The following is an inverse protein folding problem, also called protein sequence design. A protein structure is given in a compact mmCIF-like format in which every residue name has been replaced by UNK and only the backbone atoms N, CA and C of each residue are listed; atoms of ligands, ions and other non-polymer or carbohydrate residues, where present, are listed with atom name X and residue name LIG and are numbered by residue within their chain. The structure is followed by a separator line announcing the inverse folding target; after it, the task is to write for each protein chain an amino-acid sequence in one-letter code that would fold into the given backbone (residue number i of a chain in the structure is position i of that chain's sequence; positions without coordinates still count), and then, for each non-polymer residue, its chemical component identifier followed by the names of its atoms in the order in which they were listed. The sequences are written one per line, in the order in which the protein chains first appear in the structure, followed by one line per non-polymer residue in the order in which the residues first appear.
data_IF_921348712199
#
_entry.id   IF_921348712199
#
_cell.length_a   1.000
_cell.length_b   1.000
_cell.length_c   1.000
_cell.angle_alpha   90.00
_cell.angle_beta   90.00
_cell.angle_gamma   90.00
#
_symmetry.space_group_name_H-M   'P 1'
#
loop_
_entity.id
_entity.type
_entity.pdbx_description
1 polymer ?
#
# COMPACT_ATOMS: atom_id res chain seq x y z
N UNK A 1 12.31 -22.86 -4.35
CA UNK A 1 12.06 -21.30 -4.22
C UNK A 1 11.03 -21.18 -4.54
N UNK A 2 10.49 -21.00 -4.99
CA UNK A 2 8.86 -20.52 -5.29
C UNK A 2 8.09 -21.46 -4.29
N UNK A 3 7.74 -22.76 -4.34
CA UNK A 3 6.89 -23.45 -3.24
C UNK A 3 7.75 -23.53 -1.53
N UNK A 4 8.68 -22.35 -1.42
CA UNK A 4 8.48 -22.39 0.01
C UNK A 4 7.79 -21.85 0.77
N UNK A 5 7.25 -21.85 2.09
CA UNK A 5 6.26 -21.96 2.77
C UNK A 5 5.74 -19.91 2.74
N UNK A 6 7.10 -19.40 2.44
CA UNK A 6 7.09 -18.14 2.52
C UNK A 6 6.54 -17.30 1.09
N UNK A 7 6.68 -17.89 -0.12
CA UNK A 7 6.26 -17.87 -1.47
C UNK A 7 4.76 -17.93 -1.66
N UNK A 8 4.51 -19.21 -0.94
CA UNK A 8 2.84 -19.65 -0.69
C UNK A 8 1.83 -18.69 0.09
N UNK A 9 2.66 -18.66 1.32
CA UNK A 9 2.13 -16.98 1.97
C UNK A 9 2.00 -15.74 0.96
N UNK A 10 3.31 -15.51 0.80
CA UNK A 10 2.84 -14.20 -0.22
C UNK A 10 2.12 -14.20 -1.87
N UNK A 11 2.11 -15.59 -1.94
CA UNK A 11 1.07 -16.28 -3.43
C UNK A 11 -0.30 -15.74 -2.92
N UNK A 12 -0.64 -16.37 -1.67
CA UNK A 12 -2.14 -16.06 -1.04
C UNK A 12 -2.42 -14.90 -0.63
N UNK A 13 -1.93 -14.23 -0.17
CA UNK A 13 -2.01 -12.80 -0.41
C UNK A 13 -2.25 -11.98 -0.82
N UNK A 14 -0.85 -11.91 -2.30
CA UNK A 14 -1.81 -11.50 -3.54
C UNK A 14 -2.60 -12.19 -4.44
N UNK A 15 -3.61 -13.33 -4.04
CA UNK A 15 -4.50 -13.61 -4.11
C UNK A 15 -5.82 -13.29 -4.14
N UNK A 16 -5.88 -13.08 -2.42
CA UNK A 16 -6.89 -13.02 -1.67
C UNK A 16 -7.28 -11.11 -1.60
N UNK A 17 -5.98 -10.52 -1.28
CA UNK A 17 -6.00 -9.25 -1.49
C UNK A 17 -6.56 -8.22 -3.15
N UNK A 18 -6.24 -8.98 -4.05
CA UNK A 18 -7.05 -8.84 -5.53
C UNK A 18 -8.59 -8.94 -5.73
N UNK A 19 -8.78 -10.61 -4.96
CA UNK A 19 -10.43 -10.36 -4.61
C UNK A 19 -11.16 -9.93 -3.73
N UNK A 20 -10.75 -9.68 -3.10
CA UNK A 20 -11.41 -8.89 -1.90
C UNK A 20 -11.81 -6.99 -2.73
N UNK A 21 -10.20 -6.80 -2.95
CA UNK A 21 -10.52 -5.68 -3.65
C UNK A 21 -11.39 -5.60 -4.53
N UNK A 22 -11.63 -6.49 -5.40
CA UNK A 22 -12.46 -6.21 -6.72
C UNK A 22 -13.91 -6.50 -6.25
N UNK A 23 -14.56 -7.23 -5.07
CA UNK A 23 -15.96 -7.57 -4.34
C UNK A 23 -16.42 -6.16 -4.23
N UNK A 24 -15.00 -5.32 -3.24
CA UNK A 24 -15.39 -4.55 -2.19
C UNK A 24 -15.81 -3.23 -3.34
N UNK A 25 -14.84 -3.19 -4.59
CA UNK A 25 -15.26 -1.71 -5.24
C UNK A 25 -16.71 -2.17 -6.21
N UNK A 26 -17.03 -3.23 -6.21
CA UNK A 26 -17.95 -3.72 -6.87
C UNK A 26 -19.56 -3.43 -6.66
N UNK A 27 -19.03 -3.88 -4.43
CA UNK A 27 -20.68 -3.57 -4.02
C UNK A 27 -20.72 -2.36 -3.14
N UNK A 28 -19.31 -1.14 -3.24
CA UNK A 28 -19.63 -0.18 -2.27
C UNK A 28 -18.77 0.93 -3.07
N UNK A 29 -18.88 2.29 -2.89
CA UNK A 29 -18.48 3.68 -3.70
C UNK A 29 -17.02 3.23 -3.64
N UNK A 30 -16.05 3.63 -4.64
CA UNK A 30 -14.96 3.31 -4.78
C UNK A 30 -13.97 3.80 -3.67
N UNK A 31 -14.71 5.09 -3.30
CA UNK A 31 -13.47 5.78 -2.20
C UNK A 31 -13.56 5.68 -1.17
N UNK A 32 -14.30 4.63 -0.68
CA UNK A 32 -14.05 4.41 0.82
C UNK A 32 -13.99 3.06 1.00
N UNK A 33 -13.59 2.09 0.02
CA UNK A 33 -12.44 0.93 -0.49
C UNK A 33 -11.24 1.69 -0.32
N UNK A 34 -10.62 2.58 -1.13
CA UNK A 34 -9.44 3.16 -1.20
C UNK A 34 -9.07 3.83 -0.42
N UNK A 35 -9.85 4.39 0.92
CA UNK A 35 -9.53 4.62 2.32
C UNK A 35 -9.35 3.49 3.48
N UNK A 36 -9.80 2.58 2.96
CA UNK A 36 -9.39 1.57 3.37
C UNK A 36 -8.05 0.52 3.35
N UNK A 37 -7.79 0.63 1.84
CA UNK A 37 -6.39 0.29 1.48
C UNK A 37 -5.37 1.26 2.35
N UNK A 38 -5.54 2.19 2.15
CA UNK A 38 -4.86 3.61 2.48
C UNK A 38 -4.49 3.10 3.83
N UNK A 39 -4.44 2.41 4.37
CA UNK A 39 -4.12 1.88 5.70
C UNK A 39 -2.71 0.80 6.33
N UNK A 40 -3.21 0.45 4.60
CA UNK A 40 -1.59 -0.47 4.29
C UNK A 40 -0.10 -0.55 5.25
N UNK A 41 0.02 1.05 5.48
CA UNK A 41 1.44 1.11 5.56
C UNK A 41 1.06 0.85 7.73
N UNK A 42 -0.26 1.03 7.89
CA UNK A 42 -0.27 1.29 9.91
C UNK A 42 -0.30 -0.53 9.56
N UNK A 43 -1.07 -1.42 9.02
CA UNK A 43 -1.14 -2.58 9.34
C UNK A 43 0.33 -3.33 9.12
N UNK A 44 1.17 -2.68 8.27
CA UNK A 44 2.53 -3.01 8.00
C UNK A 44 3.56 -2.98 9.35
N UNK A 45 3.20 -1.27 9.63
CA UNK A 45 3.88 -1.42 11.21
C UNK A 45 3.35 -2.03 12.41
N UNK A 46 2.26 -2.66 12.80
CA UNK A 46 1.50 -3.58 13.25
C UNK A 46 2.17 -5.18 13.37
N UNK A 47 1.98 -5.68 12.25
CA UNK A 47 2.50 -6.97 11.82
C UNK A 47 4.09 -6.87 11.79
N UNK A 48 4.94 -4.98 11.58
CA UNK A 48 6.63 -5.65 11.57
C UNK A 48 6.46 -5.34 13.24
N UNK A 49 6.10 -4.99 14.62
CA UNK A 49 5.90 -5.08 15.42
C UNK A 49 6.07 -6.69 16.19
N UNK A 50 4.81 -7.11 15.27
CA UNK A 50 4.59 -8.73 16.12
C UNK A 50 5.28 -9.98 15.38
N UNK A 51 6.40 -9.47 13.96
CA UNK A 51 6.81 -10.29 13.44
C UNK A 51 8.34 -9.75 13.10
N UNK A 52 8.94 -8.26 13.19
CA UNK A 52 10.35 -8.36 13.42
C UNK A 52 10.59 -7.91 14.96
N UNK A 53 9.66 -8.12 15.69
CA UNK A 53 9.66 -7.71 17.40
C UNK A 53 10.37 -5.47 17.09
N UNK A 54 9.85 -5.02 16.18
CA UNK A 54 10.49 -3.65 16.22
C UNK A 54 9.10 -2.80 17.08
N UNK A 55 9.88 -2.22 17.83
CA UNK A 55 8.47 -1.16 18.13
C UNK A 55 7.85 0.10 17.92
N UNK A 56 6.51 -0.84 18.43
CA UNK A 56 5.48 0.15 17.53
C UNK A 56 5.19 1.53 18.37
N UNK A 57 5.91 2.43 17.97
CA UNK A 57 5.30 4.00 18.16
C UNK A 57 4.46 4.06 18.54
N UNK A 58 3.99 5.32 19.57
CA UNK A 58 2.85 5.48 20.37
C UNK A 58 2.17 6.83 18.81
N UNK A 59 2.96 7.03 17.82
CA UNK A 59 2.59 8.10 17.24
C UNK A 59 1.91 6.87 16.29
N UNK A 60 1.89 5.50 15.66
CA UNK A 60 0.72 4.32 15.14
C UNK A 60 -0.17 4.24 15.28
N UNK A 61 -0.14 4.09 17.20
CA UNK A 61 -1.65 3.80 17.95
C UNK A 61 -2.57 5.25 17.74
N UNK A 62 -1.92 6.43 17.62
CA UNK A 62 -2.87 7.21 17.51
C UNK A 62 -3.50 7.10 16.08
N UNK A 63 -2.10 7.20 15.05
CA UNK A 63 -2.79 7.33 13.58
C UNK A 63 -3.94 5.78 13.58
N UNK A 64 -4.07 4.79 14.05
CA UNK A 64 -4.85 3.65 13.82
C UNK A 64 -6.59 4.40 14.45
N UNK A 65 -6.25 4.70 15.51
CA UNK A 65 -7.67 5.68 15.96
C UNK A 65 -8.63 6.35 15.11
N UNK A 66 -7.17 7.38 14.47
CA UNK A 66 -7.69 8.45 13.70
C UNK A 66 -7.93 8.49 12.71
N UNK A 67 -7.67 6.92 11.83
CA UNK A 67 -7.93 6.67 10.63
C UNK A 67 -9.08 5.76 10.94
N UNK A 68 -9.11 4.98 12.12
CA UNK A 68 -10.66 4.04 12.48
C UNK A 68 -11.83 5.08 11.48
N UNK A 69 -11.76 6.54 13.03
CA UNK A 69 -12.62 7.37 12.88
C UNK A 69 -13.08 8.40 11.73
N UNK A 70 -11.51 8.31 10.56
CA UNK A 70 -12.21 8.83 9.17
C UNK A 70 -12.92 7.86 8.58
N UNK A 71 -12.41 6.32 8.84
CA UNK A 71 -13.09 5.56 8.17
C UNK A 71 -14.86 5.63 8.28
N UNK A 72 -14.76 5.35 9.70
CA UNK A 72 -16.24 5.17 10.26
C UNK A 72 -17.56 7.09 9.62
N UNK A 73 -16.59 8.12 9.59
CA UNK A 73 -17.00 9.00 9.31
C UNK A 73 -16.78 9.08 7.47
N UNK A 74 -16.64 8.73 6.80
CA UNK A 74 -16.62 8.31 5.11
C UNK A 74 -18.12 7.29 4.82
N UNK A 75 -17.90 6.29 5.76
CA UNK A 75 -19.23 4.90 5.67
C UNK A 75 -20.44 5.97 6.20
N UNK A 76 -20.28 6.54 6.88
CA UNK A 76 -21.79 7.52 7.00
C UNK A 76 -21.97 8.26 6.24
N UNK A 77 -21.08 9.02 5.98
CA UNK A 77 -21.27 10.20 4.79
C UNK A 77 -21.76 9.20 3.02
N UNK A 78 -21.35 7.92 3.12
CA UNK A 78 -21.65 7.09 1.91
C UNK A 78 -22.83 7.02 1.82
N UNK A 79 -23.68 7.20 3.04
CA UNK A 79 -25.00 6.83 2.76
C UNK A 79 -26.11 7.47 2.59
N UNK A 80 -26.19 7.98 1.15
CA UNK A 80 -26.69 8.84 0.33
C UNK A 80 -28.47 8.46 0.38
N UNK A 81 -29.16 7.29 0.47
CA UNK A 81 -30.02 6.57 0.34
C UNK A 81 -30.88 6.63 1.77
N UNK A 82 -31.87 7.38 2.22
CA UNK A 82 -32.64 7.30 3.42
C UNK A 82 -32.79 6.37 4.04
N UNK A 83 -32.79 5.30 2.98
CA UNK A 83 -33.25 3.75 3.99
C UNK A 83 -32.51 2.51 4.30
N UNK A 84 -32.19 2.55 4.99
CA UNK A 84 -31.15 1.67 5.48
C UNK A 84 -29.83 1.81 5.55
N UNK A 85 -28.93 1.05 6.81
CA UNK A 85 -27.52 1.18 7.02
C UNK A 85 -26.82 0.11 5.89
N UNK A 86 -26.87 0.48 5.04
CA UNK A 86 -26.29 -0.04 3.84
C UNK A 86 -24.82 -1.38 3.96
N UNK A 87 -25.54 -2.81 4.46
CA UNK A 87 -24.61 -3.33 4.20
C UNK A 87 -23.47 -3.28 3.95
N UNK A 88 -23.83 -3.48 2.27
CA UNK A 88 -22.92 -3.46 1.16
C UNK A 88 -21.80 -2.29 1.26
N UNK A 89 -22.01 -1.41 1.88
CA UNK A 89 -20.75 0.11 2.19
C UNK A 89 -19.65 -0.36 3.08
N UNK A 90 -20.57 -1.16 4.20
CA UNK A 90 -20.00 -2.08 5.20
C UNK A 90 -19.16 -3.57 4.90
N UNK A 91 -19.95 -4.31 4.17
CA UNK A 91 -19.08 -5.40 3.75
C UNK A 91 -18.07 -4.88 2.16
N UNK A 92 -17.92 -3.74 1.90
CA UNK A 92 -16.85 -2.83 0.96
C UNK A 92 -15.40 -2.40 1.82
N UNK A 93 -16.13 -1.54 2.72
CA UNK A 93 -14.97 -1.62 3.39
C UNK A 93 -13.87 -2.65 4.72
N UNK A 94 -15.05 -3.72 4.83
CA UNK A 94 -15.13 -4.71 5.39
C UNK A 94 -13.44 -5.18 4.43
N UNK A 95 -14.21 -5.79 3.10
CA UNK A 95 -13.30 -6.37 1.98
C UNK A 95 -12.12 -5.29 1.80
N UNK A 96 -12.04 -3.70 2.08
CA UNK A 96 -11.05 -2.94 1.98
C UNK A 96 -9.80 -3.30 2.98
N UNK A 97 -10.41 -3.21 3.87
CA UNK A 97 -10.10 -3.53 5.75
C UNK A 97 -9.11 -5.07 5.25
N UNK A 98 -9.70 -6.12 4.65
CA UNK A 98 -9.29 -7.24 4.62
C UNK A 98 -8.18 -7.24 3.53
N UNK A 99 -8.37 -6.51 2.46
CA UNK A 99 -7.38 -6.09 1.52
C UNK A 99 -6.05 -5.88 1.71
N UNK A 100 -6.10 -4.30 2.17
CA UNK A 100 -5.04 -3.60 3.41
C UNK A 100 -3.91 -4.78 3.99
N UNK A 101 -5.08 -5.52 4.88
CA UNK A 101 -4.23 -6.48 5.99
C UNK A 101 -3.58 -7.78 5.69
N UNK A 102 -3.79 -8.12 4.35
CA UNK A 102 -3.05 -9.07 3.53
C UNK A 102 -1.94 -8.39 3.03
N UNK A 103 -2.39 -7.61 1.79
CA UNK A 103 -0.98 -7.00 1.45
C UNK A 103 -0.10 -6.64 2.46
N UNK A 104 -0.18 -6.16 3.30
CA UNK A 104 0.79 -5.25 4.47
C UNK A 104 1.62 -6.43 4.95
N UNK A 105 0.83 -7.48 5.68
CA UNK A 105 1.15 -8.51 5.85
C UNK A 105 2.71 -9.40 4.93
N UNK A 106 2.09 -9.48 2.93
CA UNK A 106 3.08 -9.76 2.22
C UNK A 106 4.68 -8.69 2.26
N UNK A 107 4.12 -7.53 2.71
CA UNK A 107 4.95 -6.27 3.20
C UNK A 107 6.09 -6.53 3.83
N UNK A 108 5.79 -7.12 5.10
CA UNK A 108 6.45 -7.14 6.02
C UNK A 108 6.92 -8.73 5.90
N UNK A 109 7.02 -9.55 5.37
CA UNK A 109 7.56 -10.89 4.49
C UNK A 109 8.73 -10.64 3.65
N UNK A 110 8.30 -9.61 3.11
CA UNK A 110 9.32 -9.63 1.30
C UNK A 110 10.72 -8.76 2.03
N UNK A 111 10.31 -7.92 3.13
CA UNK A 111 11.13 -6.98 4.01
C UNK A 111 12.13 -7.77 4.87
N UNK A 112 11.32 -8.84 5.33
CA UNK A 112 12.52 -9.84 6.29
C UNK A 112 12.93 -10.58 5.63
N UNK A 113 12.67 -11.48 4.30
CA UNK A 113 13.42 -12.16 3.31
C UNK A 113 13.63 -12.04 2.14
N UNK A 114 14.18 -10.56 2.32
CA UNK A 114 14.34 -10.15 0.98
C UNK A 114 15.66 -10.74 -0.16
N UNK A 115 16.25 -12.09 0.12
CA UNK A 115 16.65 -13.12 -1.00
C UNK A 115 15.66 -14.05 -1.80
N UNK A 116 14.51 -13.88 -1.48
CA UNK A 116 12.80 -14.63 -1.78
C UNK A 116 12.78 -13.69 -3.38
N UNK A 117 12.86 -14.56 -4.58
CA UNK A 117 12.09 -14.18 -5.65
C UNK A 117 10.36 -14.25 -5.16
N UNK A 118 9.65 -12.67 -4.84
CA UNK A 118 8.84 -12.53 -4.38
C UNK A 118 8.10 -12.18 -5.79
N UNK A 119 8.73 -11.49 -6.65
CA UNK A 119 7.98 -11.13 -8.23
C UNK A 119 6.83 -12.28 -8.73
N UNK A 120 7.53 -13.24 -8.58
CA UNK A 120 6.63 -14.81 -9.03
C UNK A 120 5.58 -15.07 -8.17
N UNK A 121 6.30 -15.49 -6.97
CA UNK A 121 4.29 -15.08 -5.90
C UNK A 121 3.66 -14.42 -6.41
N UNK A 122 3.99 -12.95 -6.19
CA UNK A 122 2.65 -11.89 -6.35
C UNK A 122 2.11 -12.34 -7.99
N UNK A 123 3.13 -12.52 -8.49
CA UNK A 123 2.17 -12.57 -10.66
C UNK A 123 1.35 -13.43 -10.92
N UNK A 124 1.58 -14.68 -9.67
CA UNK A 124 0.84 -16.03 -9.92
C UNK A 124 -0.38 -15.96 -9.25
N UNK A 125 -0.23 -15.40 -7.64
CA UNK A 125 -1.65 -15.20 -6.93
C UNK A 125 -2.30 -14.00 -7.79
N UNK A 126 -1.91 -12.71 -8.19
CA UNK A 126 -2.70 -11.98 -9.19
C UNK A 126 -3.47 -13.42 -10.25
N UNK A 127 -2.97 -13.41 -11.25
CA UNK A 127 -2.79 -14.05 -12.16
C UNK A 127 -4.22 -15.98 -11.84
N UNK A 128 -4.02 -16.36 -10.76
CA UNK A 128 -5.64 -17.01 -10.28
C UNK A 128 -6.11 -15.80 -9.88
N UNK A 129 -6.24 -15.07 -8.88
CA UNK A 129 -7.83 -14.44 -8.68
C UNK A 129 -8.19 -13.98 -9.95
N UNK A 130 -7.30 -13.41 -11.14
CA UNK A 130 -8.17 -13.28 -12.24
C UNK A 130 -9.34 -14.30 -12.83
N UNK A 131 -8.32 -15.60 -12.84
CA UNK A 131 -8.85 -16.88 -13.75
C UNK A 131 -9.79 -16.86 -13.05
N UNK A 132 -9.94 -17.15 -10.77
CA UNK A 132 -11.13 -17.50 -10.19
C UNK A 132 -12.34 -15.93 -10.90
N UNK A 133 -11.88 -15.09 -10.90
CA UNK A 133 -13.43 -13.58 -11.89
C UNK A 133 -13.83 -14.33 -12.99
N UNK A 134 -12.76 -14.98 -13.54
CA UNK A 134 -13.33 -15.39 -14.96
C UNK A 134 -14.11 -16.45 -14.66
N UNK A 135 -14.04 -17.81 -14.13
CA UNK A 135 -15.24 -18.58 -13.40
C UNK A 135 -16.01 -18.05 -12.44
N UNK A 136 -16.71 -17.13 -12.01
CA UNK A 136 -17.21 -16.93 -10.89
C UNK A 136 -18.11 -15.77 -11.93
N UNK A 137 -17.71 -14.76 -12.62
CA UNK A 137 -18.53 -13.79 -13.49
C UNK A 137 -18.72 -14.41 -14.91
N UNK A 138 -18.26 -15.43 -15.45
CA UNK A 138 -18.62 -15.82 -16.34
C UNK A 138 -18.23 -15.05 -17.98
N UNK A 139 -17.54 -15.78 -19.21
CA UNK A 139 -16.99 -14.85 -20.11
C UNK A 139 -18.22 -14.12 -20.85
N UNK A 140 -19.50 -14.40 -20.87
CA UNK A 140 -20.27 -13.32 -21.32
C UNK A 140 -21.18 -12.15 -20.13
N UNK A 141 -20.58 -12.56 -18.87
CA UNK A 141 -20.91 -10.90 -18.00
C UNK A 141 -19.65 -10.48 -17.88
N UNK A 142 -18.77 -10.61 -18.29
CA UNK A 142 -17.21 -9.49 -18.52
C UNK A 142 -17.42 -8.89 -19.54
N UNK A 143 -17.90 -9.51 -20.73
CA UNK A 143 -18.24 -8.66 -21.97
C UNK A 143 -19.21 -7.59 -21.85
N UNK A 144 -20.10 -7.78 -20.96
CA UNK A 144 -21.28 -6.71 -20.63
C UNK A 144 -20.52 -5.01 -19.77
N UNK A 145 -20.47 -4.27 -20.44
CA UNK A 145 -19.84 -2.88 -20.08
C UNK A 145 -19.44 -2.35 -21.50
N UNK A 146 -18.34 -1.74 -21.09
CA UNK A 146 -17.40 -0.59 -21.57
C UNK A 146 -15.95 -1.96 -21.58
N UNK A 147 -16.11 -2.32 -22.31
CA UNK A 147 -15.00 -3.78 -22.17
C UNK A 147 -13.23 -2.87 -22.76
N UNK A 148 -13.60 -1.84 -24.05
CA UNK A 148 -11.92 -1.44 -24.38
C UNK A 148 -11.62 -0.80 -22.69
N UNK A 149 -12.17 -0.01 -21.86
CA UNK A 149 -11.59 0.82 -20.68
C UNK A 149 -11.37 -0.36 -19.75
N UNK A 150 -11.51 -1.39 -20.15
CA UNK A 150 -11.12 -2.79 -18.92
C UNK A 150 -9.93 -3.22 -19.62
N UNK A 151 -9.61 -3.47 -20.58
CA UNK A 151 -8.78 -4.05 -21.18
C UNK A 151 -7.27 -3.16 -21.56
N UNK A 152 -7.92 -1.66 -21.51
CA UNK A 152 -7.01 -0.84 -21.32
C UNK A 152 -6.11 -0.52 -19.96
N UNK A 153 -7.14 -0.80 -19.16
CA UNK A 153 -6.53 -0.90 -17.78
C UNK A 153 -5.57 -2.24 -17.91
N UNK A 154 -6.05 -3.30 -18.01
CA UNK A 154 -4.72 -4.54 -17.41
C UNK A 154 -3.48 -4.34 -18.26
N UNK A 155 -3.61 -4.28 -19.74
CA UNK A 155 -2.60 -3.84 -20.67
C UNK A 155 -1.45 -2.48 -20.18
N UNK A 156 -2.12 -1.46 -20.46
CA UNK A 156 -1.55 -0.05 -19.92
C UNK A 156 -1.47 0.48 -18.52
N UNK A 157 -2.43 0.66 -18.07
CA UNK A 157 -2.95 1.14 -16.89
C UNK A 157 -2.13 0.47 -15.44
N UNK A 158 -2.00 -1.01 -15.55
CA UNK A 158 -1.50 -1.72 -14.31
C UNK A 158 0.41 -1.99 -15.06
N UNK A 159 0.85 -2.34 -15.52
CA UNK A 159 2.10 -2.55 -15.91
C UNK A 159 3.07 -1.27 -16.26
N UNK A 160 2.45 -0.13 -17.46
CA UNK A 160 3.58 1.08 -17.45
C UNK A 160 3.56 1.72 -15.92
N UNK A 161 2.75 2.02 -14.84
CA UNK A 161 2.82 3.03 -13.87
C UNK A 161 4.01 2.24 -12.66
N UNK A 162 3.63 0.13 -12.95
CA UNK A 162 4.52 -0.27 -12.12
C UNK A 162 6.26 -0.48 -13.34
N UNK A 163 6.41 -0.29 -13.80
CA UNK A 163 7.64 -0.09 -15.00
C UNK A 163 7.95 1.24 -14.60
N UNK A 164 7.35 1.86 -14.92
CA UNK A 164 7.82 3.76 -14.25
C UNK A 164 8.74 3.83 -13.30
N UNK A 165 7.26 3.07 -11.79
CA UNK A 165 8.32 3.37 -10.67
C UNK A 165 9.47 2.58 -10.20
N UNK A 166 9.52 1.44 -10.47
CA UNK A 166 10.43 0.56 -10.70
C UNK A 166 12.07 1.14 -11.27
N UNK A 167 12.00 1.73 -12.28
CA UNK A 167 12.76 2.25 -13.36
C UNK A 167 13.64 4.07 -12.61
N UNK A 168 12.07 4.75 -12.17
CA UNK A 168 12.60 6.15 -11.22
C UNK A 168 12.92 5.54 -10.15
N UNK A 169 12.75 4.76 -9.25
CA UNK A 169 13.43 4.41 -8.04
C UNK A 169 15.07 3.97 -8.21
N UNK A 170 15.35 3.81 -9.16
CA UNK A 170 17.13 3.58 -9.75
C UNK A 170 17.37 5.14 -9.95
N UNK A 171 16.64 6.23 -10.28
CA UNK A 171 17.23 7.72 -10.82
C UNK A 171 17.30 8.66 -9.48
N UNK A 172 16.48 8.60 -8.83
CA UNK A 172 15.80 8.88 -7.24
C UNK A 172 16.15 8.66 -6.04
N UNK A 173 16.07 9.71 -5.44
CA UNK A 173 15.96 9.28 -3.66
C UNK A 173 15.00 8.22 -3.17
N UNK A 174 14.80 7.26 -2.73
CA UNK A 174 13.64 6.68 -2.15
C UNK A 174 12.86 7.67 -1.29
N UNK A 175 13.30 8.99 -0.87
CA UNK A 175 12.14 9.88 -0.11
C UNK A 175 11.44 10.11 -1.33
N UNK A 176 12.12 10.65 -2.59
CA UNK A 176 11.10 11.44 -3.95
C UNK A 176 10.10 10.07 -4.10
N UNK A 177 10.48 8.71 -4.49
CA UNK A 177 9.56 7.67 -4.36
C UNK A 177 8.31 7.83 -3.61
N UNK A 178 8.74 7.93 -2.25
CA UNK A 178 7.94 7.82 -0.83
C UNK A 178 6.73 9.44 -1.11
N UNK A 179 7.06 9.96 -1.53
CA UNK A 179 6.10 10.95 -1.77
C UNK A 179 5.48 10.73 -3.43
N UNK A 180 5.67 10.25 -4.73
CA UNK A 180 5.04 9.94 -5.42
C UNK A 180 3.58 9.20 -5.11
N UNK A 181 4.28 8.09 -4.30
CA UNK A 181 3.08 6.98 -3.28
C UNK A 181 2.15 7.48 -2.70
N UNK A 182 2.52 8.88 -1.96
CA UNK A 182 2.16 9.59 -1.13
C UNK A 182 0.89 10.29 -1.80
N UNK A 183 1.22 11.06 -2.77
CA UNK A 183 0.38 11.72 -3.60
C UNK A 183 -0.33 11.08 -4.54
N UNK A 184 -0.18 9.72 -4.91
CA UNK A 184 -1.04 8.95 -5.75
C UNK A 184 -2.43 8.28 -4.80
N UNK A 185 -2.30 8.22 -3.77
CA UNK A 185 -3.00 7.95 -2.48
C UNK A 185 -4.09 9.09 -2.41
N UNK A 186 -4.02 10.20 -2.28
CA UNK A 186 -4.15 11.40 -2.11
C UNK A 186 -5.13 11.86 -3.72
N UNK A 187 -4.42 11.53 -5.01
CA UNK A 187 -5.09 11.69 -5.72
C UNK A 187 -6.12 10.71 -6.26
N UNK A 188 -6.16 9.97 -6.00
CA UNK A 188 -6.83 8.46 -6.59
C UNK A 188 -8.02 8.76 -6.04
N UNK A 189 -8.81 8.58 -5.02
CA UNK A 189 -10.33 9.13 -4.56
C UNK A 189 -11.00 10.90 -5.45
N UNK A 190 -9.67 11.61 -5.21
CA UNK A 190 -9.96 12.59 -6.07
C UNK A 190 -10.86 12.74 -7.59
N UNK A 191 -9.97 11.71 -8.34
CA UNK A 191 -9.73 11.23 -9.90
C UNK A 191 -10.98 10.40 -10.19
N UNK A 192 -11.52 9.40 -8.97
CA UNK A 192 -12.75 8.78 -9.16
C UNK A 192 -13.77 9.69 -9.49
N UNK A 193 -13.54 10.93 -8.23
CA UNK A 193 -14.61 11.73 -8.34
C UNK A 193 -15.26 12.67 -9.38
N UNK A 194 -13.74 12.96 -9.94
CA UNK A 194 -13.69 13.79 -11.26
C UNK A 194 -14.35 12.80 -12.10
N UNK A 195 -13.67 11.54 -12.55
CA UNK A 195 -14.68 10.16 -13.63
C UNK A 195 -15.66 9.83 -13.65
N UNK A 196 -16.07 9.52 -12.44
CA UNK A 196 -17.27 8.81 -12.36
C UNK A 196 -18.65 9.34 -12.06
N UNK A 197 -18.29 10.69 -11.67
CA UNK A 197 -19.55 11.87 -11.54
C UNK A 197 -20.10 11.45 -9.97
N UNK A 198 -19.72 10.37 -9.44
CA UNK A 198 -20.09 9.95 -7.80
C UNK A 198 -20.02 11.24 -7.07
N UNK A 199 -21.01 11.91 -6.60
CA UNK A 199 -20.83 12.85 -6.15
C UNK A 199 -20.46 12.81 -4.35
N UNK A 200 -19.07 12.38 -3.58
CA UNK A 200 -19.05 11.78 -2.56
C UNK A 200 -19.62 13.51 -1.41
N UNK A 201 -20.71 12.91 -0.24
CA UNK A 201 -20.93 13.76 0.53
C UNK A 201 -19.97 14.52 1.09
N UNK A 202 -20.59 15.73 1.93
CA UNK A 202 -19.18 16.42 2.40
C UNK A 202 -19.19 15.30 3.44
N UNK A 203 -19.55 14.55 4.53
CA UNK A 203 -18.70 13.72 5.57
C UNK A 203 -18.17 12.65 4.62
N UNK A 204 -18.05 12.24 3.54
CA UNK A 204 -17.17 10.96 2.75
C UNK A 204 -16.10 12.18 2.97
N UNK A 205 -16.25 12.93 2.13
CA UNK A 205 -14.61 13.76 2.39
C UNK A 205 -14.04 14.21 2.99
N UNK A 206 -14.60 14.65 4.05
CA UNK A 206 -14.15 14.85 5.85
C UNK A 206 -14.05 13.55 6.24
N UNK A 207 -13.95 12.63 5.95
CA UNK A 207 -13.36 10.96 6.51
C UNK A 207 -12.17 10.62 5.82
N UNK A 208 -12.22 11.05 4.31
CA UNK A 208 -11.22 10.61 3.54
C UNK A 208 -10.08 11.43 3.99
N UNK A 209 -10.18 12.79 4.05
CA UNK A 209 -9.50 13.65 4.73
C UNK A 209 -8.76 13.22 6.18
N UNK A 210 -9.26 12.95 7.17
CA UNK A 210 -8.61 12.85 7.92
C UNK A 210 -7.90 11.06 8.25
N UNK A 211 -8.82 9.95 7.22
CA UNK A 211 -7.22 8.94 6.91
C UNK A 211 -6.45 9.17 6.15
N UNK A 212 -6.73 10.47 5.17
CA UNK A 212 -5.11 10.41 4.27
C UNK A 212 -4.05 11.37 5.15
N UNK A 213 -4.36 12.36 5.44
CA UNK A 213 -3.87 13.83 6.96
C UNK A 213 -3.43 12.86 7.64
N UNK A 214 -3.89 11.91 8.29
CA UNK A 214 -3.36 11.10 9.40
C UNK A 214 -2.45 9.86 8.82
N UNK A 215 -2.30 9.40 7.81
CA UNK A 215 -1.62 8.14 7.35
C UNK A 215 -0.39 9.13 7.06
N UNK A 216 -0.77 10.92 6.65
CA UNK A 216 0.86 11.03 5.91
C UNK A 216 1.63 12.10 7.21
N UNK A 217 0.81 12.52 7.73
CA UNK A 217 1.66 12.96 9.24
C UNK A 217 2.28 11.60 9.52
N UNK A 218 1.81 10.35 10.00
CA UNK A 218 1.87 9.20 10.72
C UNK A 218 3.60 8.62 9.64
N UNK A 219 3.59 8.44 7.90
CA UNK A 219 4.01 8.35 7.46
C UNK A 219 5.78 9.60 7.68
N UNK A 220 5.44 10.82 7.56
CA UNK A 220 6.23 11.68 7.81
C UNK A 220 7.27 11.69 9.27
N UNK A 221 6.39 11.41 10.08
CA UNK A 221 6.81 11.05 11.19
C UNK A 221 7.97 10.05 11.27
N UNK A 222 7.57 9.07 10.65
CA UNK A 222 8.24 7.58 10.24
C UNK A 222 10.04 8.26 9.98
N UNK A 223 9.15 8.26 8.66
CA UNK A 223 10.57 8.78 7.86
C UNK A 223 11.91 10.15 8.48
N UNK A 224 11.22 11.05 9.45
CA UNK A 224 12.16 11.92 9.89
C UNK A 224 12.81 10.91 11.04
N UNK A 225 12.35 9.79 12.15
CA UNK A 225 12.87 9.17 12.64
C UNK A 225 13.94 8.34 12.52
N UNK A 226 13.73 7.23 11.63
CA UNK A 226 14.91 6.84 10.77
C UNK A 226 15.80 7.96 10.04
N UNK A 227 15.49 9.23 9.28
CA UNK A 227 16.78 9.37 8.89
C UNK A 227 17.70 9.96 10.60
N UNK A 228 17.08 10.20 11.64
CA UNK A 228 17.57 10.87 12.57
C UNK A 228 18.84 9.80 13.03
N UNK A 229 18.08 8.79 13.46
CA UNK A 229 18.73 7.51 13.57
C UNK A 229 19.96 7.53 12.82
N UNK A 230 19.98 7.13 11.26
CA UNK A 230 20.84 7.25 10.26
C UNK A 230 21.96 7.93 10.37
N UNK A 231 21.74 9.36 10.90
CA UNK A 231 22.67 10.73 10.82
C UNK A 231 23.38 9.87 12.29
N UNK A 232 22.38 9.65 13.21
CA UNK A 232 23.56 9.37 14.60
C UNK A 232 24.23 8.22 14.42
N UNK A 233 24.29 6.95 13.86
CA UNK A 233 25.04 5.62 13.36
C UNK A 233 26.30 6.62 12.52
N UNK A 234 25.72 7.17 11.55
CA UNK A 234 27.24 7.90 10.50
C UNK A 234 27.54 8.73 11.43
N UNK A 235 27.37 9.74 12.39
CA UNK A 235 27.95 10.09 13.32
C UNK A 235 29.05 8.90 14.64
N UNK A 236 28.24 8.85 14.69
CA UNK A 236 29.36 8.01 16.09
C UNK A 236 30.03 6.65 15.52
N UNK A 237 30.13 6.45 14.48
CA UNK A 237 31.47 5.87 13.84
C UNK A 237 32.72 6.53 14.05
N UNK A 238 33.89 5.66 14.68
CA UNK A 238 34.84 6.41 14.87
C UNK A 238 35.36 7.20 13.49
N UNK A 239 35.87 7.95 13.38
CA UNK A 239 36.52 8.55 12.20
C UNK A 239 37.96 7.54 12.09
N UNK A 240 37.75 6.86 11.22
CA UNK A 240 39.03 6.24 10.80
C UNK A 240 40.24 7.26 10.70
N UNK A 241 40.62 7.65 11.71
CA UNK A 241 42.45 8.08 11.31
C UNK A 241 42.65 7.63 10.86
N UNK A 242 42.95 7.96 9.68
CA UNK A 242 44.12 7.43 8.61
C UNK A 242 45.62 7.34 9.08
N UNK A 243 46.12 6.50 9.84
CA UNK A 243 46.89 6.75 10.82
C UNK A 243 48.15 5.36 9.54
N UNK A 244 49.10 5.78 9.07
CA UNK A 244 50.02 5.10 8.05
C UNK A 244 49.75 5.73 6.37
N UNK A 245 50.74 6.34 6.17
CA UNK A 245 51.38 6.71 4.90
C UNK A 245 52.60 5.83 5.37
N UNK A 246 53.22 4.98 5.52
CA UNK A 246 54.59 4.13 5.17
C UNK A 246 55.20 4.13 3.85
N UNK A 247 55.44 5.13 3.09
CA UNK A 247 55.75 4.99 2.02
C UNK A 247 56.74 6.43 2.05
N UNK A 248 56.73 7.33 3.17
CA UNK A 248 58.07 8.10 2.68
C UNK A 248 58.93 8.27 3.35
N UNK A 249 59.18 6.70 3.71
CA UNK A 249 60.66 6.62 4.85
C UNK A 249 61.56 5.77 3.89
N UNK A 250 61.31 5.83 2.89
CA UNK A 250 62.52 4.79 1.55
C UNK A 250 63.56 5.86 0.89
N UNK A 251 63.81 7.08 1.13
CA UNK A 251 64.43 8.42 0.11
C UNK A 251 65.77 8.18 0.76
N UNK A 252 66.51 7.83 2.21
CA UNK A 252 67.89 7.61 2.42
C UNK A 252 68.61 6.46 2.33
N UNK A 253 68.78 5.35 1.29
CA UNK A 253 70.13 5.09 1.64
C UNK A 253 70.73 4.38 -0.04
#
# INVERSE_FOLDING_TARGET
MLFSNWGITILSCYFITTILFCIGISIAPAPVVLFCVATIPIFAAVFGHKILNEPASKSTWITIILVIIGISIAIFGANTQEIDFDILIILGALCGLGSSLTISLSYVIIRQKKELPFVLPMGIGVFFSGVTGLFITGYQNMMIGNTLPIIATGIFILPIPMYLLSYASKFTRATNVSLILLLETVLGPLWIWLGTGEKPTYLTLIGGFVVIFSIGIHLLYTAKTQRDEKKHLEDSKPREYNWINWDDDKEYT
#
